data_IF_350193971472
#
_entry.id   IF_350193971472
#
_cell.length_a   1.000
_cell.length_b   1.000
_cell.length_c   1.000
_cell.angle_alpha   90.00
_cell.angle_beta   90.00
_cell.angle_gamma   90.00
#
_symmetry.space_group_name_H-M   'P 1'
#
loop_
_entity.id
_entity.type
_entity.pdbx_description
1 polymer ?
#
# COMPACT_ATOMS: atom_id res chain seq x y z
N UNK A 1 -8.31 -33.45 8.65
CA UNK A 1 -8.78 -33.07 7.16
C UNK A 1 -9.62 -32.26 7.92
N UNK A 2 -10.93 -32.29 8.20
CA UNK A 2 -11.81 -31.35 8.20
C UNK A 2 -11.66 -30.46 9.08
N UNK A 3 -10.85 -30.51 10.35
CA UNK A 3 -10.84 -29.41 11.13
C UNK A 3 -9.34 -28.18 10.56
N UNK A 4 -8.76 -28.60 9.60
CA UNK A 4 -7.85 -27.71 8.61
C UNK A 4 -8.60 -27.02 7.60
N UNK A 5 -9.86 -27.70 7.15
CA UNK A 5 -10.31 -27.16 6.06
C UNK A 5 -11.32 -25.94 7.30
N UNK A 6 -11.71 -26.02 8.38
CA UNK A 6 -12.52 -24.87 9.15
C UNK A 6 -11.49 -24.12 9.34
N UNK A 7 -10.30 -24.18 9.66
CA UNK A 7 -9.41 -23.51 10.04
C UNK A 7 -9.23 -22.62 8.63
N UNK A 8 -8.90 -23.09 7.64
CA UNK A 8 -8.69 -22.19 6.65
C UNK A 8 -9.90 -21.46 6.06
N UNK A 9 -10.90 -21.47 6.35
CA UNK A 9 -12.12 -20.86 6.06
C UNK A 9 -12.22 -19.35 6.77
N UNK A 10 -11.57 -19.52 7.81
CA UNK A 10 -11.30 -18.38 8.40
C UNK A 10 -10.22 -17.29 8.67
N UNK A 11 -9.48 -18.11 7.53
CA UNK A 11 -7.85 -16.96 7.00
C UNK A 11 -7.80 -15.59 7.45
N UNK A 12 -7.15 -14.52 7.93
CA UNK A 12 -6.71 -13.17 7.45
C UNK A 12 -6.74 -13.07 5.93
N UNK A 13 -7.82 -11.71 5.78
CA UNK A 13 -8.12 -11.48 4.36
C UNK A 13 -6.33 -11.46 3.78
N UNK A 14 -5.22 -11.05 4.31
CA UNK A 14 -3.99 -10.69 3.35
C UNK A 14 -3.69 -11.92 3.60
N UNK A 15 -3.84 -13.45 3.78
CA UNK A 15 -3.46 -14.84 3.74
C UNK A 15 -4.24 -14.89 2.05
N UNK A 16 -5.76 -14.27 2.53
CA UNK A 16 -6.58 -14.77 1.22
C UNK A 16 -6.41 -14.27 -0.23
N UNK A 17 -5.97 -13.12 -0.25
CA UNK A 17 -5.28 -11.43 -1.21
C UNK A 17 -4.15 -12.49 -1.73
N UNK A 18 -3.48 -12.85 -0.98
CA UNK A 18 -1.86 -13.21 -1.43
C UNK A 18 -2.30 -15.30 -2.37
N UNK A 19 -3.43 -15.59 -1.55
CA UNK A 19 -3.68 -17.46 -1.74
C UNK A 19 -4.61 -16.86 -3.44
N UNK A 20 -4.98 -16.08 -3.67
CA UNK A 20 -5.61 -15.98 -5.29
C UNK A 20 -4.62 -15.88 -6.34
N UNK A 21 -3.40 -15.72 -6.12
CA UNK A 21 -2.23 -15.98 -7.02
C UNK A 21 -2.64 -14.91 -8.08
N UNK A 22 -2.69 -13.61 -7.94
CA UNK A 22 -2.97 -12.35 -8.87
C UNK A 22 -1.52 -12.02 -8.88
N UNK A 23 -1.27 -11.74 -10.07
CA UNK A 23 0.64 -11.64 -10.39
C UNK A 23 1.00 -10.34 -9.77
N UNK A 24 2.16 -9.82 -8.69
CA UNK A 24 3.13 -9.32 -8.36
C UNK A 24 1.97 -8.86 -7.03
N UNK A 25 1.00 -9.84 -6.30
CA UNK A 25 0.85 -10.07 -5.24
C UNK A 25 1.47 -10.36 -4.30
N UNK A 26 2.36 -10.16 -3.63
CA UNK A 26 2.90 -11.46 -2.58
C UNK A 26 2.65 -10.66 -1.04
N UNK A 27 2.91 -11.51 -0.42
CA UNK A 27 2.53 -11.67 1.36
C UNK A 27 2.48 -10.10 1.77
N UNK A 28 3.46 -9.34 1.45
CA UNK A 28 3.77 -7.96 1.60
C UNK A 28 2.40 -7.12 1.30
N UNK A 29 2.31 -7.20 -0.01
CA UNK A 29 1.00 -6.59 -0.61
C UNK A 29 -0.41 -6.52 -0.29
N UNK A 30 -0.25 -8.17 0.09
CA UNK A 30 -1.63 -8.77 0.24
C UNK A 30 -2.09 -8.15 1.71
N UNK A 31 -1.03 -8.47 3.53
CA UNK A 31 -1.11 -7.34 4.15
C UNK A 31 -1.25 -5.78 4.10
N UNK A 32 -0.40 -5.50 3.28
CA UNK A 32 -0.84 -3.95 3.30
C UNK A 32 -2.22 -3.46 2.89
N UNK A 33 -2.46 -3.97 1.58
CA UNK A 33 -4.13 -4.11 1.00
C UNK A 33 -5.29 -4.65 2.10
N UNK A 34 -4.94 -5.32 3.25
CA UNK A 34 -5.79 -6.13 3.79
C UNK A 34 -6.17 -5.24 4.77
N UNK A 35 -4.91 -4.21 5.80
CA UNK A 35 -4.89 -3.62 6.39
C UNK A 35 -5.61 -1.95 5.80
N UNK A 36 -5.57 -1.67 4.89
CA UNK A 36 -5.53 -0.21 4.26
C UNK A 36 -7.45 -0.55 3.66
N UNK A 37 -8.07 -1.78 3.66
CA UNK A 37 -9.35 -1.90 2.98
C UNK A 37 -10.20 -2.55 4.13
N UNK A 38 -9.58 -3.82 5.66
CA UNK A 38 -10.29 -3.70 6.62
C UNK A 38 -10.97 -5.37 6.34
N UNK A 39 -12.11 -5.13 5.33
CA UNK A 39 -12.43 -6.25 4.87
C UNK A 39 -12.99 -6.68 2.94
N UNK A 40 -12.94 -7.71 2.67
CA UNK A 40 -12.98 -8.31 1.17
C UNK A 40 -14.39 -7.13 0.58
N UNK A 41 -15.23 -6.98 0.74
CA UNK A 41 -16.21 -6.10 0.28
C UNK A 41 -15.52 -5.24 -0.32
N UNK A 42 -15.38 -4.14 0.53
CA UNK A 42 -14.60 -2.95 0.28
C UNK A 42 -13.61 -2.92 -0.47
N UNK A 43 -12.56 -4.20 -0.35
CA UNK A 43 -11.94 -4.15 -1.41
C UNK A 43 -12.17 -4.46 -3.26
N UNK A 44 -13.38 -5.50 -2.94
CA UNK A 44 -13.60 -5.84 -4.37
C UNK A 44 -14.85 -4.63 -5.39
N UNK A 45 -15.16 -3.72 -4.47
CA UNK A 45 -15.94 -2.79 -4.71
C UNK A 45 -15.01 -1.96 -5.48
N UNK A 46 -13.65 -1.48 -4.54
CA UNK A 46 -12.55 -0.27 -5.09
C UNK A 46 -12.25 -0.90 -6.10
N UNK A 47 -11.71 -2.24 -6.49
CA UNK A 47 -11.14 -2.87 -7.09
C UNK A 47 -12.03 -2.83 -8.63
N UNK A 48 -13.02 -3.10 -8.05
CA UNK A 48 -14.45 -3.52 -9.58
C UNK A 48 -14.53 -1.98 -10.12
N UNK A 49 -14.60 -1.05 -9.12
CA UNK A 49 -14.91 0.88 -9.48
C UNK A 49 -13.73 1.39 -10.55
N UNK A 50 -12.07 0.65 -10.26
CA UNK A 50 -10.95 1.38 -10.59
C UNK A 50 -10.36 0.73 -12.04
N UNK A 51 -11.89 -0.40 -12.42
CA UNK A 51 -11.31 -1.25 -13.79
C UNK A 51 -11.07 -0.31 -14.99
N UNK A 52 -12.32 0.49 -14.70
CA UNK A 52 -12.29 1.55 -16.55
C UNK A 52 -11.15 2.18 -16.40
N UNK A 53 -10.33 2.57 -15.14
CA UNK A 53 -9.45 4.02 -14.99
C UNK A 53 -8.06 2.79 -15.48
N UNK A 54 -8.48 1.24 -14.95
CA UNK A 54 -7.03 0.99 -15.37
C UNK A 54 -7.00 0.22 -16.91
N UNK A 55 -7.49 0.47 -17.73
CA UNK A 55 -8.15 0.03 -18.94
C UNK A 55 -7.56 1.67 -19.52
N UNK A 56 -8.00 2.69 -19.12
CA UNK A 56 -7.76 3.98 -19.68
C UNK A 56 -6.24 4.54 -19.92
N UNK A 57 -5.79 3.60 -18.01
CA UNK A 57 -4.23 3.73 -18.02
C UNK A 57 -3.13 2.67 -18.77
N UNK A 58 -3.56 1.85 -18.88
CA UNK A 58 -3.38 1.16 -20.27
C UNK A 58 -3.14 1.76 -22.27
N UNK A 59 -4.03 2.06 -22.22
CA UNK A 59 -4.56 3.49 -23.59
C UNK A 59 -3.48 4.26 -23.42
N UNK A 60 -3.69 4.68 -22.54
CA UNK A 60 -2.85 5.86 -22.69
C UNK A 60 -0.89 5.97 -22.38
N UNK A 61 -0.81 4.71 -21.93
CA UNK A 61 0.79 3.95 -21.73
C UNK A 61 0.93 3.78 -23.37
N UNK A 62 0.24 3.20 -24.01
CA UNK A 62 0.08 2.78 -25.61
C UNK A 62 0.02 4.11 -26.03
N UNK A 63 -0.64 5.05 -26.04
CA UNK A 63 -0.65 6.53 -26.22
C UNK A 63 0.94 7.13 -26.61
N UNK A 64 1.21 6.94 -25.46
CA UNK A 64 2.41 7.44 -25.18
C UNK A 64 3.58 7.18 -25.66
N UNK A 65 3.54 5.91 -26.01
CA UNK A 65 4.83 4.73 -26.48
C UNK A 65 4.73 5.34 -28.33
N UNK A 66 3.04 5.22 -28.92
CA UNK A 66 3.15 5.99 -30.41
C UNK A 66 3.36 7.01 -31.01
N UNK A 67 2.96 7.96 -29.99
CA UNK A 67 3.63 9.54 -29.83
C UNK A 67 4.97 9.78 -29.73
N UNK A 68 5.78 8.81 -28.94
CA UNK A 68 7.45 8.74 -28.92
C UNK A 68 7.80 8.47 -29.91
N UNK A 69 6.95 7.67 -30.71
CA UNK A 69 7.85 6.61 -31.92
C UNK A 69 7.65 7.64 -33.19
N UNK A 70 6.41 8.10 -33.21
CA UNK A 70 5.86 9.30 -34.23
C UNK A 70 6.49 10.86 -34.29
N UNK A 71 7.06 11.19 -33.32
CA UNK A 71 7.73 12.32 -32.76
C UNK A 71 9.25 12.47 -33.12
N UNK A 72 9.95 10.93 -33.10
CA UNK A 72 10.77 10.67 -33.32
C UNK A 72 11.01 10.78 -34.43
N UNK A 73 10.30 10.00 -35.52
CA UNK A 73 10.34 9.74 -36.85
C UNK A 73 10.12 11.31 -37.57
N UNK A 74 9.66 11.88 -37.13
CA UNK A 74 9.34 13.67 -37.22
C UNK A 74 10.29 14.39 -37.22
N UNK A 75 11.48 14.35 -36.60
CA UNK A 75 12.23 15.00 -35.52
C UNK A 75 11.62 16.11 -34.91
N UNK A 76 10.19 16.24 -34.16
CA UNK A 76 9.81 16.66 -33.30
C UNK A 76 9.90 16.65 -31.99
N UNK A 77 9.44 17.23 -30.74
CA UNK A 77 9.30 16.85 -29.62
C UNK A 77 7.80 16.21 -29.22
N UNK A 78 7.34 15.16 -28.46
CA UNK A 78 6.90 14.24 -28.19
C UNK A 78 5.83 15.05 -27.62
N UNK A 79 4.23 15.22 -27.70
CA UNK A 79 3.56 15.98 -26.98
C UNK A 79 2.41 15.02 -26.43
N UNK A 80 3.04 14.64 -25.15
CA UNK A 80 2.38 13.34 -24.31
C UNK A 80 0.80 13.65 -23.40
N UNK A 81 1.17 14.92 -23.57
CA UNK A 81 -0.29 15.59 -22.89
C UNK A 81 -1.58 15.42 -23.71
N UNK A 82 -1.17 16.11 -24.98
CA UNK A 82 -2.16 15.66 -25.97
C UNK A 82 -2.68 14.61 -26.22
N UNK A 83 -2.41 13.41 -26.32
CA UNK A 83 -2.35 11.95 -26.31
C UNK A 83 -3.12 11.39 -24.97
N UNK A 84 -2.69 11.75 -23.98
CA UNK A 84 -2.64 11.18 -22.70
C UNK A 84 -4.08 12.08 -21.96
N UNK A 85 -4.19 13.29 -22.15
CA UNK A 85 -5.63 14.15 -21.52
C UNK A 85 -7.03 13.48 -21.74
N UNK A 86 -7.31 13.31 -23.16
CA UNK A 86 -8.48 13.01 -23.47
C UNK A 86 -8.83 11.65 -23.35
N UNK A 87 -7.88 10.77 -23.24
CA UNK A 87 -7.80 9.13 -22.83
C UNK A 87 -8.50 9.26 -21.03
N UNK A 88 -8.30 9.98 -20.26
CA UNK A 88 -8.30 10.29 -19.00
C UNK A 88 -9.47 10.68 -18.43
N UNK A 89 -9.89 12.01 -19.27
CA UNK A 89 -10.99 12.76 -19.39
C UNK A 89 -12.41 11.94 -19.30
N UNK A 90 -12.32 10.85 -20.43
CA UNK A 90 -13.40 10.28 -20.63
C UNK A 90 -13.70 9.05 -19.50
N UNK A 91 -12.51 9.06 -18.26
CA UNK A 91 -12.90 8.55 -17.23
C UNK A 91 -13.82 9.30 -15.49
N UNK A 92 -14.36 8.41 -15.30
CA UNK A 92 -15.13 9.15 -14.41
C UNK A 92 -14.44 9.52 -13.11
N UNK A 93 -14.95 10.20 -12.63
CA UNK A 93 -14.74 11.17 -10.94
C UNK A 93 -14.26 10.07 -10.12
N UNK A 94 -15.62 9.11 -10.03
CA UNK A 94 -15.25 7.70 -9.53
C UNK A 94 -14.16 6.49 -9.44
N UNK A 95 -14.34 6.24 -11.02
CA UNK A 95 -13.36 5.25 -11.55
C UNK A 95 -11.73 5.67 -11.15
N UNK A 96 -11.70 7.12 -11.61
CA UNK A 96 -10.49 7.39 -11.23
C UNK A 96 -9.77 7.71 -9.73
N UNK A 97 -10.66 7.92 -8.79
CA UNK A 97 -10.94 7.70 -7.10
C UNK A 97 -10.03 6.30 -6.63
N UNK A 98 -10.77 5.67 -7.12
CA UNK A 98 -10.50 4.38 -7.23
C UNK A 98 -9.36 3.78 -7.48
N UNK A 99 -8.97 4.19 -8.65
CA UNK A 99 -7.45 3.68 -9.42
C UNK A 99 -6.54 4.36 -8.04
N UNK A 100 -7.11 5.58 -8.12
CA UNK A 100 -6.02 6.90 -7.40
C UNK A 100 -5.51 5.86 -5.34
N UNK A 101 -6.94 5.42 -4.93
CA UNK A 101 -6.56 4.81 -3.74
C UNK A 101 -6.04 3.48 -3.88
N UNK A 102 -6.32 2.56 -4.91
CA UNK A 102 -4.99 1.28 -5.57
C UNK A 102 -3.72 1.65 -5.14
N UNK A 103 -3.47 3.04 -6.32
CA UNK A 103 -1.93 3.29 -6.51
C UNK A 103 -1.68 4.15 -5.32
N UNK A 104 -1.97 4.47 -4.37
CA UNK A 104 -2.28 5.50 -3.03
C UNK A 104 -0.99 4.52 -2.20
N UNK A 105 -1.59 3.07 -1.90
CA UNK A 105 -1.56 1.92 -0.89
C UNK A 105 0.38 1.71 -0.87
N UNK A 106 1.04 2.13 0.00
CA UNK A 106 2.51 1.90 0.00
C UNK A 106 2.46 0.14 -0.59
N UNK A 107 3.80 0.42 -1.48
CA UNK A 107 3.91 -0.88 -2.35
C UNK A 107 3.00 -1.62 -3.47
N UNK A 108 1.66 -0.48 -3.84
CA UNK A 108 0.81 -1.22 -4.67
C UNK A 108 1.12 -0.12 -5.78
N UNK A 109 2.39 -0.55 -7.00
CA UNK A 109 2.18 0.43 -8.05
C UNK A 109 1.10 -0.06 -9.19
N UNK A 110 1.25 0.90 -10.19
CA UNK A 110 0.51 0.66 -11.36
C UNK A 110 0.41 -1.19 -11.69
N UNK A 111 1.57 -1.62 -11.85
CA UNK A 111 1.52 -2.95 -11.98
C UNK A 111 0.93 -3.97 -11.56
N UNK A 112 0.37 -3.99 -10.40
CA UNK A 112 -0.41 -4.60 -9.26
C UNK A 112 -1.44 -4.07 -9.27
N UNK A 113 -1.81 -3.29 -9.41
CA UNK A 113 -3.25 -2.55 -9.46
C UNK A 113 -3.91 -2.97 -11.19
N UNK A 114 -2.71 -2.99 -12.04
CA UNK A 114 -3.58 -3.36 -12.99
C UNK A 114 -3.69 -5.49 -13.13
N UNK A 115 -2.92 -5.79 -12.47
CA UNK A 115 -2.90 -6.99 -12.47
C UNK A 115 -4.18 -7.51 -11.57
N UNK A 116 -4.65 -6.88 -10.22
CA UNK A 116 -5.90 -6.35 -9.30
C UNK A 116 -7.08 -6.55 -10.26
N UNK A 117 -6.91 -5.74 -11.28
CA UNK A 117 -7.98 -5.06 -11.80
C UNK A 117 -8.79 -6.11 -13.51
N UNK A 118 -7.36 -6.89 -13.56
CA UNK A 118 -7.42 -7.81 -14.42
C UNK A 118 -8.40 -9.34 -14.12
N UNK A 119 -7.67 -9.70 -13.25
CA UNK A 119 -8.18 -10.77 -11.96
C UNK A 119 -9.71 -10.27 -11.72
N UNK A 120 -10.32 -9.09 -11.08
CA UNK A 120 -11.41 -9.09 -11.12
C UNK A 120 -12.38 -8.60 -12.63
N UNK A 121 -11.83 -8.48 -13.52
CA UNK A 121 -12.53 -7.88 -14.76
C UNK A 121 -12.71 -9.09 -15.47
N UNK A 122 -12.05 -9.89 -15.48
CA UNK A 122 -12.15 -11.14 -16.36
C UNK A 122 -13.20 -12.06 -15.66
N UNK A 123 -13.52 -12.44 -16.50
CA UNK A 123 -15.39 -13.33 -16.21
C UNK A 123 -14.78 -14.53 -15.48
N UNK A 124 -14.27 -15.33 -16.16
CA UNK A 124 -13.78 -16.53 -15.46
C UNK A 124 -12.66 -16.32 -14.33
N UNK A 125 -12.43 -15.99 -13.97
CA UNK A 125 -11.23 -15.17 -13.13
C UNK A 125 -11.85 -14.76 -11.95
N UNK A 126 -13.09 -13.68 -12.50
CA UNK A 126 -14.03 -12.98 -11.45
C UNK A 126 -14.77 -14.42 -11.08
N UNK A 127 -15.47 -15.21 -11.66
CA UNK A 127 -16.64 -16.39 -11.16
C UNK A 127 -15.82 -17.50 -9.65
N UNK A 128 -14.46 -17.56 -10.18
CA UNK A 128 -13.65 -18.20 -9.41
C UNK A 128 -13.67 -17.66 -7.88
N UNK A 129 -12.99 -16.21 -7.91
CA UNK A 129 -12.82 -16.03 -7.24
C UNK A 129 -13.73 -15.34 -6.15
N UNK A 130 -15.27 -15.28 -6.62
CA UNK A 130 -16.66 -15.11 -5.99
C UNK A 130 -17.15 -16.19 -5.76
N UNK A 131 -17.07 -17.65 -6.20
CA UNK A 131 -16.93 -18.62 -5.92
C UNK A 131 -15.80 -18.95 -4.08
N UNK A 132 -14.96 -19.21 -4.13
CA UNK A 132 -14.04 -19.01 -3.48
C UNK A 132 -14.48 -18.50 -2.30
N UNK A 133 -14.47 -16.68 -2.54
CA UNK A 133 -15.69 -16.12 -1.44
C UNK A 133 -16.58 -16.17 -0.62
N UNK A 134 -17.39 -17.13 -1.46
CA UNK A 134 -18.83 -17.57 -0.85
C UNK A 134 -18.45 -18.84 0.15
N UNK A 135 -17.52 -19.35 0.02
CA UNK A 135 -16.93 -20.50 1.20
C UNK A 135 -15.95 -20.09 2.30
N UNK A 136 -15.54 -18.98 2.05
CA UNK A 136 -14.70 -18.59 3.18
C UNK A 136 -15.75 -17.16 3.94
N UNK A 137 -15.25 -17.00 4.95
CA UNK A 137 -15.26 -15.85 5.61
C UNK A 137 -14.02 -15.52 6.68
N UNK A 138 -13.52 -14.30 5.65
CA UNK A 138 -11.96 -14.08 6.14
C UNK A 138 -11.87 -12.95 7.50
N UNK A 139 -11.50 -13.53 8.24
CA UNK A 139 -11.17 -12.51 9.11
C UNK A 139 -10.42 -11.34 8.82
N UNK A 140 -10.99 -10.07 9.75
CA UNK A 140 -10.50 -8.90 9.33
C UNK A 140 -9.63 -8.72 9.89
N UNK A 141 -8.36 -8.05 8.85
CA UNK A 141 -7.03 -8.05 9.65
C UNK A 141 -7.30 -7.61 11.38
N UNK A 142 -6.14 -8.29 11.89
CA UNK A 142 -6.00 -7.99 13.35
C UNK A 142 -5.60 -6.55 13.52
N UNK A 143 -6.91 -5.43 13.32
CA UNK A 143 -6.56 -4.48 13.94
C UNK A 143 -5.44 -4.39 15.28
N UNK A 144 -4.45 -4.56 14.51
CA UNK A 144 -2.98 -4.35 15.69
C UNK A 144 -3.79 -3.03 16.44
N UNK A 145 -3.87 -3.12 17.49
CA UNK A 145 -5.01 -2.69 18.21
C UNK A 145 -4.62 -1.20 18.34
N UNK A 146 -5.63 -0.41 18.11
CA UNK A 146 -6.50 0.85 19.00
C UNK A 146 -5.73 1.36 19.67
N UNK A 147 -4.98 0.41 20.28
CA UNK A 147 -4.30 0.69 21.63
C UNK A 147 -3.11 0.78 21.80
N UNK A 148 -2.35 0.74 20.24
CA UNK A 148 -1.32 0.91 19.99
C UNK A 148 -0.92 2.91 20.03
N UNK A 149 0.06 3.54 20.64
CA UNK A 149 0.08 4.99 20.82
C UNK A 149 1.16 5.10 19.76
N UNK A 150 1.19 4.68 18.69
CA UNK A 150 2.21 4.55 17.81
C UNK A 150 0.90 4.53 15.80
N UNK A 151 0.34 3.80 16.58
CA UNK A 151 -1.02 3.45 15.65
C UNK A 151 -1.17 4.64 14.49
N UNK A 152 -1.07 3.79 12.96
CA UNK A 152 -1.62 4.95 11.78
C UNK A 152 -0.11 6.11 11.93
N UNK A 153 0.78 6.11 13.01
CA UNK A 153 1.77 6.85 12.79
C UNK A 153 2.91 7.22 11.96
N UNK A 154 2.92 7.78 11.57
CA UNK A 154 4.92 7.55 10.42
C UNK A 154 5.99 8.27 11.64
N UNK A 155 6.75 6.98 11.55
CA UNK A 155 8.29 6.95 12.68
C UNK A 155 9.37 6.77 11.36
N UNK A 156 10.30 7.44 12.28
CA UNK A 156 11.61 7.69 11.43
C UNK A 156 12.69 7.37 12.67
N UNK A 157 13.19 6.15 12.26
CA UNK A 157 14.50 5.79 12.89
C UNK A 157 15.82 7.02 12.55
N UNK A 158 16.72 7.66 13.47
CA UNK A 158 17.75 8.35 13.28
C UNK A 158 18.95 8.16 14.45
N UNK A 159 20.09 7.80 14.02
CA UNK A 159 21.55 7.78 14.84
C UNK A 159 22.08 6.03 15.37
N UNK A 160 22.42 5.42 16.37
CA UNK A 160 22.36 4.50 17.00
C UNK A 160 22.00 4.08 18.07
N UNK A 161 21.04 3.04 17.99
CA UNK A 161 20.09 2.34 18.97
C UNK A 161 21.01 1.58 19.75
N UNK A 162 20.85 1.21 20.71
CA UNK A 162 21.89 0.84 21.62
C UNK A 162 20.97 -0.57 22.36
N UNK A 163 19.84 -0.72 22.56
CA UNK A 163 19.20 -1.61 22.98
C UNK A 163 18.60 -2.94 21.89
N UNK A 164 18.37 -2.54 20.81
CA UNK A 164 17.77 -2.63 19.76
C UNK A 164 17.96 -2.73 18.37
N UNK A 165 17.91 -3.89 17.18
CA UNK A 165 18.57 -3.02 16.10
C UNK A 165 17.79 -2.18 15.09
N UNK A 166 18.06 -1.70 14.33
CA UNK A 166 17.04 -0.90 13.35
C UNK A 166 16.48 -1.48 13.01
N UNK A 167 16.61 -3.28 12.42
CA UNK A 167 15.64 -4.00 11.40
C UNK A 167 14.44 -4.43 13.08
N UNK A 168 15.15 -4.68 13.95
CA UNK A 168 14.02 -4.81 15.27
C UNK A 168 13.08 -3.41 15.49
N UNK A 169 13.39 -2.18 15.76
CA UNK A 169 12.72 -1.29 15.90
C UNK A 169 11.81 -1.16 15.02
N UNK A 170 11.85 -1.17 13.40
CA UNK A 170 11.34 -1.09 12.44
C UNK A 170 10.14 -2.03 12.23
N UNK A 171 10.56 -3.04 12.64
CA UNK A 171 9.61 -4.47 12.81
C UNK A 171 8.61 -4.19 13.52
N UNK A 172 9.07 -3.48 14.88
CA UNK A 172 8.16 -3.23 16.30
C UNK A 172 7.30 -2.52 15.69
N UNK A 173 7.79 -1.31 15.33
CA UNK A 173 6.58 -0.21 15.04
C UNK A 173 5.86 -0.45 13.68
N UNK A 174 5.92 -1.60 12.83
CA UNK A 174 5.09 -1.85 11.82
C UNK A 174 4.39 -2.74 12.17
N UNK A 175 4.64 -3.91 13.57
CA UNK A 175 3.99 -4.59 14.21
C UNK A 175 2.93 -3.31 14.88
N UNK A 176 3.46 -2.62 15.79
CA UNK A 176 2.20 -1.53 16.31
C UNK A 176 1.42 -0.67 15.21
N UNK A 177 0.99 -1.16 14.21
CA UNK A 177 0.82 -0.36 13.18
C UNK A 177 1.27 1.06 12.67
N UNK A 178 2.75 1.03 12.88
CA UNK A 178 3.26 2.48 12.59
C UNK A 178 4.04 2.49 11.07
N UNK A 179 3.90 3.29 10.52
CA UNK A 179 4.54 3.45 8.60
C UNK A 179 5.89 3.77 9.48
N UNK A 180 6.80 3.44 8.62
CA UNK A 180 8.54 3.44 9.22
C UNK A 180 8.96 4.35 7.84
N UNK A 181 9.53 5.27 8.21
CA UNK A 181 9.84 6.33 6.93
C UNK A 181 11.69 6.27 6.85
N UNK A 182 12.47 6.45 5.99
CA UNK A 182 13.99 6.76 6.17
C UNK A 182 14.21 8.21 6.40
N UNK A 183 13.19 9.00 6.12
CA UNK A 183 13.77 10.77 5.96
C UNK A 183 12.42 11.09 6.69
N UNK A 184 12.79 12.52 7.45
CA UNK A 184 11.90 13.25 8.42
C UNK A 184 11.57 14.24 7.18
N UNK A 185 10.16 14.23 7.39
CA UNK A 185 9.09 15.57 6.78
C UNK A 185 8.16 15.89 7.26
N UNK A 186 7.14 16.50 6.72
CA UNK A 186 6.09 16.98 7.26
C UNK A 186 4.73 16.27 7.85
N UNK A 187 5.21 15.24 7.16
CA UNK A 187 4.25 13.94 7.19
C UNK A 187 4.60 12.58 8.36
N UNK A 188 5.86 13.56 9.07
CA UNK A 188 6.79 12.58 10.12
C UNK A 188 5.78 13.21 11.61
N UNK A 189 5.32 12.24 12.18
CA UNK A 189 4.95 12.15 13.48
C UNK A 189 5.71 12.21 14.94
N UNK A 190 6.70 11.32 14.36
CA UNK A 190 7.56 10.71 15.56
C UNK A 190 8.86 10.74 15.13
N UNK A 191 9.92 11.25 15.69
CA UNK A 191 11.69 10.94 15.61
C UNK A 191 12.33 10.06 16.71
N UNK A 192 12.58 8.88 16.32
CA UNK A 192 13.41 7.98 17.47
C UNK A 192 14.83 8.63 17.00
N UNK A 193 15.44 9.33 18.00
CA UNK A 193 16.55 9.78 17.68
C UNK A 193 17.50 8.98 18.70
N UNK A 194 18.67 8.48 18.49
CA UNK A 194 19.50 7.92 18.95
C UNK A 194 20.78 8.68 19.37
N UNK A 195 22.03 8.20 19.83
CA UNK A 195 23.53 9.17 19.17
C UNK A 195 23.52 9.23 17.67
N UNK A 196 24.62 10.39 17.31
CA UNK A 196 24.67 10.72 15.74
C UNK A 196 23.52 10.79 14.70
N UNK A 197 22.25 11.34 15.47
CA UNK A 197 21.05 11.72 14.64
C UNK A 197 21.05 12.78 14.37
N UNK A 198 21.96 13.53 14.34
CA UNK A 198 22.11 14.99 14.35
C UNK A 198 21.50 16.38 13.17
N UNK A 199 21.56 16.03 11.70
CA UNK A 199 20.68 16.87 10.90
C UNK A 199 19.19 16.53 10.60
N UNK A 200 18.60 14.90 10.91
CA UNK A 200 17.76 14.34 11.38
C UNK A 200 16.81 15.37 12.27
N UNK A 201 17.27 15.45 13.39
CA UNK A 201 17.18 15.87 14.91
C UNK A 201 16.82 17.44 14.73
N UNK A 202 18.07 17.97 14.00
CA UNK A 202 17.26 19.71 13.91
C UNK A 202 16.13 20.02 12.63
N UNK A 203 16.11 19.04 11.67
CA UNK A 203 14.96 19.38 11.13
C UNK A 203 13.60 18.56 11.53
N UNK A 204 13.54 17.53 12.05
CA UNK A 204 12.55 17.67 13.16
C UNK A 204 11.91 18.53 14.11
N UNK A 205 13.25 18.92 14.77
CA UNK A 205 12.84 20.33 15.90
C UNK A 205 12.36 21.75 14.88
N UNK A 206 12.75 22.05 13.31
CA UNK A 206 12.39 22.65 12.52
C UNK A 206 10.84 22.68 12.38
N UNK A 207 10.44 21.12 11.88
CA UNK A 207 9.10 20.38 11.30
C UNK A 207 7.87 20.69 12.65
N UNK A 208 8.35 20.68 14.09
CA UNK A 208 7.89 20.34 15.11
C UNK A 208 7.60 19.21 15.48
N UNK A 209 8.49 18.13 14.86
CA UNK A 209 7.85 16.96 14.79
C UNK A 209 8.10 16.33 16.33
N UNK A 210 7.92 15.28 16.99
CA UNK A 210 8.01 15.08 18.43
C UNK A 210 9.21 14.28 18.58
N UNK A 211 9.82 14.04 19.26
CA UNK A 211 11.53 13.43 19.42
C UNK A 211 11.15 12.26 20.70
N UNK A 212 11.97 11.38 20.46
CA UNK A 212 11.65 10.22 21.75
C UNK A 212 13.49 10.43 21.50
N UNK A 213 13.95 9.43 22.58
CA UNK A 213 15.04 8.80 22.73
C UNK A 213 14.74 7.40 22.87
N UNK A 214 15.74 6.59 22.61
CA UNK A 214 15.31 5.01 22.41
C UNK A 214 14.37 4.16 23.64
N UNK A 215 14.93 4.67 25.00
CA UNK A 215 14.23 4.86 26.08
C UNK A 215 13.06 5.24 26.16
N UNK A 216 12.46 6.45 25.53
CA UNK A 216 11.02 6.77 25.61
C UNK A 216 10.56 5.63 24.51
N UNK A 217 11.23 5.43 23.17
CA UNK A 217 10.41 4.35 22.77
C UNK A 217 10.12 3.15 23.33
N UNK A 218 11.23 2.73 23.89
CA UNK A 218 11.09 0.96 24.90
C UNK A 218 9.88 1.27 25.23
N UNK A 219 9.64 2.41 26.57
CA UNK A 219 8.89 2.65 27.30
C UNK A 219 7.18 2.98 26.20
N UNK A 220 6.99 3.84 25.12
CA UNK A 220 6.09 3.74 24.54
C UNK A 220 5.42 2.37 24.07
N UNK A 221 6.24 1.90 23.65
CA UNK A 221 5.98 0.31 23.09
C UNK A 221 5.50 -0.87 23.67
N UNK A 222 6.13 -0.77 25.25
CA UNK A 222 6.03 -1.36 26.59
C UNK A 222 6.99 -2.62 25.85
N UNK A 223 8.03 -2.60 25.36
CA UNK A 223 9.24 -3.57 25.04
C UNK A 223 9.88 -3.68 26.71
N UNK A 224 9.93 -4.71 27.19
CA UNK A 224 10.91 -5.46 28.37
C UNK A 224 11.92 -5.87 27.88
#
# INVERSE_FOLDING_TARGET
LFAGIEAARTQGLARVLFGLGIRHLGEVAGRDLARHFGDWARFATVADAAIPAAEAHRAAEAAIIDERAAAEAAGRRARLSDVRTPIWSAVSDAARAAWDELTGIDGVGAALALAICDAMGAAQERAAIDALMAELDPAAPETVADASPVAGKTVVFSGTLERVTRAEAKARAEQLGARVSGSVSAKTDLLIAGPGAGSKLLKAAELGVETLDEAGWIALTGDR
#
